data_IF_472696797968
#
_entry.id   IF_472696797968
#
_cell.length_a   1.000
_cell.length_b   1.000
_cell.length_c   1.000
_cell.angle_alpha   90.00
_cell.angle_beta   90.00
_cell.angle_gamma   90.00
#
_symmetry.space_group_name_H-M   'P 1'
#
loop_
_entity.id
_entity.type
_entity.pdbx_description
1 polymer ?
#
# COMPACT_ATOMS: atom_id res chain seq x y z
N UNK A 1 17.71 8.98 -74.19
CA UNK A 1 17.60 7.60 -75.14
C UNK A 1 19.24 7.63 -75.01
N UNK A 2 19.96 7.20 -74.41
CA UNK A 2 21.44 6.02 -74.95
C UNK A 2 22.12 5.16 -73.51
N UNK A 3 22.69 4.90 -73.46
CA UNK A 3 22.42 3.32 -72.98
C UNK A 3 23.95 3.15 -72.25
N UNK A 4 23.87 2.57 -71.03
CA UNK A 4 24.83 2.07 -70.27
C UNK A 4 26.55 1.41 -70.22
N UNK A 5 27.33 1.30 -69.38
CA UNK A 5 28.24 0.53 -69.40
C UNK A 5 28.44 0.33 -67.67
N UNK A 6 28.31 -0.88 -67.08
CA UNK A 6 28.92 -1.15 -66.12
C UNK A 6 30.42 -1.08 -66.24
N UNK A 7 31.43 -0.91 -65.90
CA UNK A 7 32.82 -1.87 -65.50
C UNK A 7 33.33 -2.24 -64.07
N UNK A 8 33.26 -3.66 -64.06
CA UNK A 8 34.12 -3.97 -62.58
C UNK A 8 35.53 -4.48 -62.71
N UNK A 9 36.16 -4.08 -61.41
CA UNK A 9 37.46 -4.17 -61.78
C UNK A 9 37.82 -4.42 -60.11
N UNK A 10 38.42 -5.81 -60.44
CA UNK A 10 38.89 -7.04 -59.15
C UNK A 10 40.29 -6.16 -58.89
N UNK A 11 39.86 -6.10 -57.44
CA UNK A 11 41.78 -5.39 -56.93
C UNK A 11 41.62 -6.57 -55.50
N UNK A 12 42.56 -7.72 -55.49
CA UNK A 12 42.77 -8.47 -54.29
C UNK A 12 44.36 -7.89 -54.04
N UNK A 13 45.02 -7.81 -52.89
CA UNK A 13 45.11 -7.35 -51.24
C UNK A 13 45.73 -6.39 -51.16
N UNK A 14 45.83 -5.09 -50.01
CA UNK A 14 46.91 -4.50 -49.44
C UNK A 14 46.71 -4.91 -47.75
N UNK A 15 47.45 -5.35 -47.46
CA UNK A 15 47.16 -5.53 -46.32
C UNK A 15 47.26 -4.57 -45.14
N UNK A 16 46.38 -4.21 -44.58
CA UNK A 16 46.26 -3.12 -43.35
C UNK A 16 45.93 -3.58 -42.05
N UNK A 17 46.61 -3.44 -41.22
CA UNK A 17 46.47 -3.61 -39.62
C UNK A 17 45.53 -2.92 -39.21
N UNK A 18 44.18 -3.22 -39.03
CA UNK A 18 43.04 -3.37 -38.08
C UNK A 18 43.12 -3.27 -37.09
N UNK A 19 43.16 -2.15 -36.05
CA UNK A 19 43.10 -2.77 -34.47
C UNK A 19 41.86 -2.91 -34.58
N UNK A 20 41.49 -4.46 -34.14
CA UNK A 20 39.97 -4.80 -33.57
C UNK A 20 39.55 -3.89 -32.49
N UNK A 21 39.05 -2.78 -32.59
CA UNK A 21 38.28 -2.34 -31.24
C UNK A 21 37.02 -2.99 -31.31
N UNK A 22 37.16 -3.88 -30.00
CA UNK A 22 36.28 -4.84 -29.45
C UNK A 22 34.92 -3.83 -29.22
N UNK A 23 34.08 -3.46 -29.88
CA UNK A 23 32.74 -2.57 -29.35
C UNK A 23 32.14 -3.73 -28.56
N UNK A 24 32.14 -3.91 -27.13
CA UNK A 24 31.47 -4.66 -26.24
C UNK A 24 30.39 -3.70 -26.44
N UNK A 25 28.84 -4.10 -26.92
CA UNK A 25 27.83 -4.18 -27.37
C UNK A 25 27.35 -4.70 -25.47
N UNK A 26 27.57 -3.80 -24.81
CA UNK A 26 26.89 -4.24 -23.15
C UNK A 26 25.35 -3.81 -23.38
N UNK A 27 24.83 -5.43 -23.92
CA UNK A 27 23.24 -5.49 -23.85
C UNK A 27 22.99 -5.55 -22.60
N UNK A 28 22.54 -4.83 -21.92
CA UNK A 28 21.82 -4.53 -20.33
C UNK A 28 21.50 -5.56 -20.41
N UNK A 29 22.28 -7.06 -20.11
CA UNK A 29 21.69 -8.22 -18.86
C UNK A 29 21.02 -7.68 -17.59
N UNK A 30 19.26 -7.48 -17.89
CA UNK A 30 18.99 -6.88 -16.69
C UNK A 30 19.52 -8.57 -15.85
N UNK A 31 20.31 -8.82 -15.13
CA UNK A 31 20.65 -9.16 -13.82
C UNK A 31 19.61 -9.09 -13.26
N UNK A 32 18.43 -9.84 -13.43
CA UNK A 32 18.18 -10.50 -11.91
C UNK A 32 18.26 -10.93 -11.16
N UNK A 33 19.34 -9.98 -9.95
CA UNK A 33 19.22 -10.73 -8.63
C UNK A 33 18.12 -9.91 -8.37
N UNK A 34 16.95 -10.56 -7.79
CA UNK A 34 15.69 -10.19 -6.75
C UNK A 34 15.79 -9.68 -5.70
N UNK A 35 16.55 -8.27 -5.85
CA UNK A 35 16.58 -7.34 -4.36
C UNK A 35 15.63 -7.96 -3.85
N UNK A 36 14.99 -8.49 -2.32
CA UNK A 36 14.30 -8.67 -1.70
C UNK A 36 13.94 -6.74 -0.71
N UNK A 37 13.08 -6.31 -1.43
CA UNK A 37 12.92 -4.97 -0.87
C UNK A 37 12.20 -5.30 0.94
N UNK A 38 12.51 -5.32 1.50
CA UNK A 38 11.83 -5.58 2.58
C UNK A 38 11.18 -4.39 3.37
N UNK A 39 10.25 -4.33 4.43
CA UNK A 39 9.19 -3.46 5.13
C UNK A 39 10.26 -2.49 6.03
N UNK A 40 9.88 -1.30 6.06
CA UNK A 40 10.49 -0.60 7.06
C UNK A 40 9.89 -0.33 9.10
N UNK A 41 8.51 -0.68 8.60
CA UNK A 41 7.24 -1.03 9.70
C UNK A 41 8.18 -1.82 11.13
N UNK A 42 8.37 -0.62 11.92
CA UNK A 42 8.61 -1.22 13.20
C UNK A 42 7.66 -2.29 14.20
N UNK A 43 8.47 -3.24 14.59
CA UNK A 43 7.19 -4.30 15.85
C UNK A 43 7.05 -2.66 16.90
N UNK A 44 5.55 -2.42 17.43
CA UNK A 44 5.26 -1.79 17.81
C UNK A 44 5.95 -1.73 19.61
N UNK A 45 6.31 -1.08 20.37
CA UNK A 45 7.06 -1.28 21.86
C UNK A 45 5.97 -1.71 22.85
N UNK A 46 4.37 -1.74 22.80
CA UNK A 46 3.58 -2.32 23.03
C UNK A 46 2.68 -2.94 22.00
N UNK A 47 3.02 -4.34 22.43
CA UNK A 47 2.04 -4.81 21.47
C UNK A 47 0.22 -4.69 21.58
N UNK A 48 -0.23 -5.04 20.88
CA UNK A 48 -1.48 -4.62 20.38
C UNK A 48 -2.50 -6.02 20.71
N UNK A 49 -2.82 -6.54 21.16
CA UNK A 49 -3.71 -8.00 20.90
C UNK A 49 -5.00 -7.46 20.28
N UNK A 50 -5.66 -8.41 19.47
CA UNK A 50 -6.80 -8.65 18.86
C UNK A 50 -8.12 -8.13 19.67
N UNK A 51 -8.39 -6.54 19.74
CA UNK A 51 -9.70 -6.45 20.58
C UNK A 51 -10.64 -7.19 20.10
N UNK A 52 -11.76 -7.19 21.25
CA UNK A 52 -12.92 -8.00 21.21
C UNK A 52 -13.59 -7.12 20.18
N UNK A 53 -15.07 -7.56 19.29
CA UNK A 53 -15.98 -6.92 18.62
C UNK A 53 -16.77 -5.71 19.28
N UNK A 54 -17.09 -4.62 19.04
CA UNK A 54 -17.76 -4.27 19.32
C UNK A 54 -19.33 -4.37 19.38
N UNK A 55 -19.94 -4.34 20.59
CA UNK A 55 -21.73 -4.30 20.48
C UNK A 55 -21.86 -3.89 19.08
N UNK A 56 -22.74 -4.95 18.20
CA UNK A 56 -23.41 -4.53 17.25
C UNK A 56 -22.40 -5.02 15.43
N UNK A 57 -21.30 -5.87 15.95
CA UNK A 57 -20.47 -6.22 14.77
C UNK A 57 -21.30 -7.23 13.87
N UNK A 58 -20.85 -7.03 12.57
CA UNK A 58 -21.90 -7.65 11.35
C UNK A 58 -20.72 -8.72 10.83
N UNK A 59 -20.65 -9.72 11.31
CA UNK A 59 -19.88 -10.72 10.36
C UNK A 59 -19.95 -10.76 9.04
N UNK A 60 -21.15 -10.26 8.61
CA UNK A 60 -21.36 -10.45 6.78
C UNK A 60 -21.51 -8.89 6.19
N UNK A 61 -21.02 -8.04 6.64
CA UNK A 61 -20.73 -6.52 6.59
C UNK A 61 -19.25 -5.83 6.28
N UNK A 62 -19.36 -5.48 4.47
CA UNK A 62 -18.20 -4.80 4.09
C UNK A 62 -17.61 -3.67 4.72
N UNK A 63 -16.56 -3.61 5.49
CA UNK A 63 -16.37 -2.22 5.89
C UNK A 63 -14.94 -1.13 4.90
N UNK A 64 -16.33 -0.40 4.49
CA UNK A 64 -15.68 0.48 3.62
C UNK A 64 -14.60 1.91 4.15
N UNK A 65 -13.72 1.67 3.95
CA UNK A 65 -12.28 2.50 4.57
C UNK A 65 -11.97 3.22 3.61
N UNK A 66 -11.91 5.12 3.57
CA UNK A 66 -11.21 6.29 2.65
C UNK A 66 -9.75 5.61 2.90
N UNK A 67 -9.38 6.06 1.38
CA UNK A 67 -7.77 5.70 1.56
C UNK A 67 -7.43 7.48 0.64
N UNK A 68 -6.10 8.09 0.97
CA UNK A 68 -6.07 9.03 -0.06
C UNK A 68 -4.78 9.26 -0.37
N UNK A 69 -4.00 9.39 -1.75
CA UNK A 69 -3.31 9.08 -2.07
C UNK A 69 -2.23 10.22 -2.34
N UNK A 70 -1.18 10.53 -1.26
CA UNK A 70 -0.26 11.39 -2.35
C UNK A 70 1.17 10.84 -3.00
N UNK A 71 0.79 11.48 -4.32
CA UNK A 71 2.34 11.08 -5.20
C UNK A 71 3.32 12.41 -5.00
N UNK A 72 4.55 12.25 -4.35
CA UNK A 72 5.34 12.73 -4.72
C UNK A 72 6.13 12.96 -5.88
N UNK A 73 6.78 14.12 -6.29
CA UNK A 73 7.53 15.14 -7.17
C UNK A 73 8.21 16.22 -6.94
N UNK A 74 8.98 16.71 -7.91
CA UNK A 74 10.04 17.57 -7.48
C UNK A 74 9.55 18.89 -7.31
N UNK A 75 10.35 19.49 -6.74
CA UNK A 75 10.03 21.13 -6.46
C UNK A 75 9.14 21.54 -7.51
N UNK A 76 9.63 21.45 -9.02
CA UNK A 76 8.83 21.83 -9.80
C UNK A 76 8.11 21.03 -10.41
N UNK A 77 7.46 20.01 -9.91
CA UNK A 77 6.04 19.22 -10.11
C UNK A 77 6.50 18.31 -11.53
N UNK A 78 7.96 18.10 -11.92
CA UNK A 78 8.10 16.90 -12.19
C UNK A 78 8.55 15.68 -11.93
N UNK A 79 8.63 14.65 -12.98
CA UNK A 79 9.50 13.03 -12.08
C UNK A 79 7.91 13.19 -11.20
N UNK A 80 7.02 12.51 -10.94
CA UNK A 80 6.18 11.92 -9.80
C UNK A 80 7.28 11.09 -9.40
N UNK A 81 6.67 10.27 -8.50
CA UNK A 81 7.34 8.92 -7.79
C UNK A 81 6.64 7.29 -8.34
N UNK A 82 5.12 8.06 -9.07
CA UNK A 82 4.87 6.75 -9.91
C UNK A 82 3.98 7.56 -10.76
N UNK A 83 3.99 7.00 -11.99
CA UNK A 83 2.70 6.85 -13.23
C UNK A 83 1.66 6.63 -12.25
N UNK A 84 0.39 7.16 -13.12
CA UNK A 84 -0.82 6.71 -12.50
C UNK A 84 -1.30 5.35 -13.09
N UNK A 85 -1.12 4.88 -14.09
CA UNK A 85 -1.30 3.77 -14.89
C UNK A 85 -0.88 2.20 -13.76
N UNK A 86 0.43 2.35 -13.01
CA UNK A 86 1.13 1.92 -12.11
C UNK A 86 0.33 2.21 -10.87
N UNK A 87 0.11 2.97 -10.43
CA UNK A 87 -0.77 3.40 -9.05
C UNK A 87 -1.97 2.72 -9.32
N UNK A 88 -2.82 2.71 -10.41
CA UNK A 88 -4.52 2.47 -10.30
C UNK A 88 -4.06 0.89 -10.43
N UNK A 89 -3.10 0.09 -11.21
CA UNK A 89 -3.04 -1.20 -11.08
C UNK A 89 -2.68 -1.77 -9.74
N UNK A 90 -1.77 -0.82 -8.98
CA UNK A 90 -1.17 -1.49 -7.41
C UNK A 90 -3.32 -1.31 -6.55
N UNK A 91 -3.73 -0.23 -6.73
CA UNK A 91 -4.41 -0.41 -5.92
C UNK A 91 -6.01 -1.37 -6.36
N UNK A 92 -6.15 -1.77 -7.61
CA UNK A 92 -7.09 -2.52 -8.38
C UNK A 92 -6.42 -3.88 -7.47
N UNK A 93 -5.21 -4.64 -7.95
CA UNK A 93 -4.26 -5.65 -6.73
C UNK A 93 -4.53 -5.82 -5.00
N UNK A 94 -4.58 -4.58 -4.28
CA UNK A 94 -4.68 -4.05 -3.16
C UNK A 94 -6.14 -4.57 -3.08
N UNK A 95 -7.10 -4.48 -3.32
CA UNK A 95 -8.31 -3.92 -3.04
C UNK A 95 -8.99 -5.69 -3.12
N UNK A 96 -7.72 -6.64 -4.50
CA UNK A 96 -8.33 -7.73 -4.53
C UNK A 96 -7.87 -8.51 -2.90
N UNK A 97 -6.92 -8.15 -2.53
CA UNK A 97 -6.62 -8.95 -1.48
C UNK A 97 -7.11 -8.71 0.07
N UNK A 98 -7.48 -7.53 0.17
CA UNK A 98 -8.67 -6.97 1.25
C UNK A 98 -10.35 -7.72 1.08
N UNK A 99 -10.90 -7.66 -0.27
CA UNK A 99 -12.03 -8.12 -0.78
C UNK A 99 -12.44 -9.41 0.20
N UNK A 100 -11.48 -10.68 0.46
CA UNK A 100 -11.76 -11.78 1.18
C UNK A 100 -11.57 -11.63 2.84
N UNK A 101 -11.26 -10.47 3.04
CA UNK A 101 -11.41 -9.86 4.56
C UNK A 101 -12.94 -9.05 4.96
N UNK A 102 -13.98 -8.79 3.72
CA UNK A 102 -14.68 -8.11 3.84
C UNK A 102 -14.29 -6.44 4.28
N UNK A 103 -13.00 -6.06 3.64
CA UNK A 103 -12.60 -4.93 3.77
C UNK A 103 -12.67 -4.33 2.23
N UNK A 104 -13.12 -2.85 2.32
CA UNK A 104 -13.25 -2.36 0.81
C UNK A 104 -12.71 -0.95 1.05
N UNK A 105 -11.92 -0.63 -0.11
CA UNK A 105 -10.96 0.60 -0.37
C UNK A 105 -11.72 1.76 -0.91
N UNK A 106 -11.92 2.96 -0.33
CA UNK A 106 -12.39 3.91 -0.90
C UNK A 106 -11.44 5.05 -1.59
N UNK A 107 -11.20 5.03 -2.72
CA UNK A 107 -10.13 6.00 -2.74
C UNK A 107 -11.03 7.47 -2.97
N UNK A 108 -10.60 8.14 -1.94
CA UNK A 108 -11.46 9.32 -2.02
C UNK A 108 -10.74 10.85 -2.18
N UNK A 109 -9.18 10.76 -2.99
CA UNK A 109 -8.92 11.42 -3.68
C UNK A 109 -7.33 10.76 -3.88
N UNK A 110 -6.72 11.35 -5.17
CA UNK A 110 -5.04 11.66 -5.13
C UNK A 110 -4.64 13.28 -5.14
N UNK A 111 -3.69 13.14 -4.84
CA UNK A 111 -2.60 14.69 -4.92
C UNK A 111 -1.74 14.52 -5.58
N UNK A 112 -0.63 15.59 -6.14
CA UNK A 112 0.50 15.27 -5.95
C UNK A 112 0.96 16.41 -4.93
N UNK A 113 2.26 16.20 -4.29
CA UNK A 113 3.10 17.43 -3.86
C UNK A 113 4.38 17.31 -4.36
N UNK A 114 4.64 18.37 -4.49
CA UNK A 114 6.20 18.89 -5.48
C UNK A 114 7.01 19.55 -4.47
N UNK A 115 7.40 18.63 -3.64
CA UNK A 115 9.06 18.47 -2.87
C UNK A 115 10.05 17.65 -3.43
N UNK A 116 10.89 18.54 -3.73
CA UNK A 116 11.98 17.41 -3.76
C UNK A 116 13.17 17.04 -2.62
N UNK A 117 12.55 17.45 -1.52
CA UNK A 117 12.50 17.18 -0.04
C UNK A 117 12.34 15.62 0.21
N UNK A 118 11.18 15.74 -0.38
CA UNK A 118 9.98 14.49 0.40
C UNK A 118 10.29 13.57 -0.72
N UNK A 119 10.97 13.73 -1.82
CA UNK A 119 11.10 12.18 -2.53
C UNK A 119 11.88 11.23 -2.42
N UNK A 120 12.64 11.90 -1.09
CA UNK A 120 13.62 10.77 -0.34
C UNK A 120 12.67 10.74 0.95
N UNK A 121 12.71 9.65 1.45
CA UNK A 121 11.72 9.14 3.24
C UNK A 121 12.53 8.91 3.83
N UNK A 122 13.76 9.26 4.67
CA UNK A 122 13.96 8.42 5.62
C UNK A 122 12.67 8.18 6.79
N UNK A 123 12.56 6.90 7.10
CA UNK A 123 11.24 6.56 7.64
C UNK A 123 11.23 6.38 9.19
N UNK A 124 12.60 6.52 9.91
CA UNK A 124 13.11 6.79 11.35
C UNK A 124 13.53 8.19 11.69
N UNK A 125 13.25 9.27 11.04
CA UNK A 125 14.08 10.51 11.01
C UNK A 125 13.19 11.23 10.42
N UNK A 126 12.41 11.25 9.38
CA UNK A 126 11.69 12.20 8.49
C UNK A 126 9.96 11.85 8.24
N UNK A 127 9.34 11.46 9.77
CA UNK A 127 7.96 11.56 9.88
C UNK A 127 7.48 12.23 10.01
N UNK A 128 8.07 13.21 10.62
CA UNK A 128 7.18 14.45 10.71
C UNK A 128 6.78 15.49 9.66
N UNK A 129 7.63 15.39 8.89
CA UNK A 129 7.84 15.90 7.34
C UNK A 129 6.53 15.84 6.61
N UNK A 130 5.72 14.62 6.97
CA UNK A 130 4.44 14.10 6.53
C UNK A 130 2.98 14.77 6.89
N UNK A 131 3.10 15.24 8.18
CA UNK A 131 2.18 15.44 9.22
C UNK A 131 1.37 16.38 8.39
N UNK A 132 1.91 17.54 8.07
CA UNK A 132 0.93 18.76 7.68
C UNK A 132 0.34 18.02 6.06
N UNK A 133 0.48 17.03 5.62
CA UNK A 133 -0.06 17.15 4.35
C UNK A 133 -1.12 15.76 4.45
N UNK A 134 -1.40 15.44 5.99
CA UNK A 134 -2.49 14.00 5.98
C UNK A 134 -3.88 14.85 5.87
N UNK A 135 -4.68 13.69 5.40
CA UNK A 135 -6.00 14.07 4.99
C UNK A 135 -6.71 13.30 5.85
N UNK A 136 -7.54 14.15 6.62
CA UNK A 136 -8.31 13.63 8.48
C UNK A 136 -9.12 12.95 7.24
N UNK A 137 -9.58 11.72 8.11
CA UNK A 137 -10.61 10.72 8.35
C UNK A 137 -10.17 9.89 6.49
N UNK A 138 -9.20 9.92 6.66
CA UNK A 138 -8.70 8.64 5.83
C UNK A 138 -6.89 8.34 6.11
N UNK A 139 -7.24 6.90 5.60
CA UNK A 139 -5.39 6.39 5.45
C UNK A 139 -4.76 7.07 4.19
N UNK A 140 -3.58 7.31 4.55
CA UNK A 140 -2.80 8.68 3.99
C UNK A 140 -1.65 7.71 3.36
N UNK A 141 -1.90 7.50 2.01
CA UNK A 141 -0.37 6.46 1.49
C UNK A 141 0.08 7.47 0.73
N UNK A 142 1.69 7.22 1.51
CA UNK A 142 2.26 8.22 0.54
C UNK A 142 3.47 7.63 -0.70
N UNK A 143 3.47 8.39 -1.82
CA UNK A 143 4.35 7.17 -2.38
C UNK A 143 6.05 8.25 -3.07
N UNK A 144 6.83 7.78 -2.24
CA UNK A 144 7.97 8.29 -2.75
C UNK A 144 9.06 8.01 -3.89
N UNK A 145 9.86 8.67 -4.26
CA UNK A 145 11.00 7.76 -5.05
C UNK A 145 11.83 6.77 -4.07
N UNK A 146 12.44 6.86 -3.07
CA UNK A 146 12.58 6.24 -2.21
C UNK A 146 11.98 6.14 -1.19
N UNK A 147 12.11 5.15 -0.25
CA UNK A 147 11.68 4.86 1.41
C UNK A 147 13.14 4.16 1.88
N UNK A 148 13.46 4.61 2.71
CA UNK A 148 14.84 3.62 3.52
C UNK A 148 14.72 4.46 4.52
N UNK A 149 15.53 3.35 5.45
CA UNK A 149 16.55 4.07 6.74
C UNK A 149 17.90 3.33 6.50
N UNK A 150 19.02 4.51 7.06
CA UNK A 150 20.28 4.46 6.91
C UNK A 150 20.86 4.30 5.51
N UNK A 151 21.54 2.87 5.30
CA UNK A 151 21.80 2.94 3.45
C UNK A 151 20.59 2.04 2.86
N UNK A 152 20.10 1.26 3.85
CA UNK A 152 18.91 0.29 3.11
C UNK A 152 17.74 1.21 2.76
N UNK A 153 17.34 0.60 1.39
CA UNK A 153 15.89 1.25 1.17
C UNK A 153 14.94 -0.26 1.12
N UNK A 154 13.72 0.33 1.54
CA UNK A 154 12.36 -0.84 1.97
C UNK A 154 11.50 -0.48 1.01
N UNK A 155 10.14 -1.42 0.51
CA UNK A 155 9.70 -1.31 0.10
C UNK A 155 8.40 -0.52 0.38
N UNK A 156 8.10 -0.10 1.79
CA UNK A 156 7.57 0.76 2.25
C UNK A 156 7.69 0.98 4.14
N UNK A 157 6.31 1.27 4.50
CA UNK A 157 6.21 1.39 6.06
C UNK A 157 5.32 2.04 6.36
N UNK A 158 4.39 1.18 7.06
CA UNK A 158 3.78 1.89 7.88
C UNK A 158 5.08 2.77 9.65
N UNK A 159 3.89 3.54 10.26
CA UNK A 159 4.89 4.22 11.06
C UNK A 159 4.32 3.57 12.49
N UNK A 160 3.24 3.40 12.94
CA UNK A 160 2.79 2.50 13.93
C UNK A 160 1.49 1.66 13.16
N UNK A 161 1.70 0.31 14.66
CA UNK A 161 0.33 -0.87 14.32
C UNK A 161 -0.52 -0.59 15.21
N UNK A 162 -1.59 -0.03 15.07
CA UNK A 162 -2.11 0.60 14.43
C UNK A 162 -1.64 1.72 13.89
N UNK A 163 -2.07 2.54 12.53
CA UNK A 163 -1.79 3.51 12.39
C UNK A 163 -2.61 4.00 10.99
N UNK A 164 -3.00 5.39 10.56
CA UNK A 164 -3.89 5.87 9.48
C UNK A 164 -2.75 6.45 8.55
N UNK A 165 -1.24 6.49 8.34
CA UNK A 165 -0.92 6.65 7.38
C UNK A 165 0.77 5.94 7.04
N UNK A 166 1.03 5.30 5.68
CA UNK A 166 2.36 4.86 5.67
C UNK A 166 2.31 5.46 4.20
N UNK A 167 4.09 4.59 4.12
CA UNK A 167 5.13 5.62 2.44
C UNK A 167 5.24 4.31 2.21
N UNK A 168 5.01 4.42 0.35
CA UNK A 168 5.99 2.98 0.11
C UNK A 168 7.06 3.95 -1.33
N UNK A 169 7.79 3.08 -1.84
CA UNK A 169 8.45 3.22 -2.88
C UNK A 169 7.89 3.11 -4.11
N UNK A 170 8.00 4.25 -4.73
CA UNK A 170 7.44 4.09 -6.87
C UNK A 170 7.85 3.40 -7.34
N UNK A 171 9.43 3.40 -7.25
CA UNK A 171 9.96 2.24 -8.15
C UNK A 171 10.54 0.79 -7.77
N UNK A 172 9.99 0.93 -6.70
CA UNK A 172 9.42 -0.69 -6.06
C UNK A 172 7.88 -1.04 -6.75
N UNK A 173 6.69 -0.13 -6.42
CA UNK A 173 5.96 -0.40 -6.86
C UNK A 173 5.51 -0.44 -8.79
N UNK A 174 6.25 -0.21 -9.21
CA UNK A 174 6.68 0.36 -10.48
C UNK A 174 6.84 -1.47 -11.08
N UNK A 175 7.38 -2.37 -10.27
CA UNK A 175 8.03 -3.09 -10.59
C UNK A 175 6.99 -4.46 -10.84
N UNK A 176 6.93 -4.98 -12.18
CA UNK A 176 5.61 -5.93 -12.92
C UNK A 176 5.02 -7.33 -12.12
N UNK A 177 5.97 -7.63 -10.69
CA UNK A 177 5.75 -8.95 -10.20
C UNK A 177 5.62 -7.99 -8.82
N UNK A 178 5.45 -7.06 -8.31
CA UNK A 178 5.26 -6.37 -6.65
C UNK A 178 3.49 -5.70 -6.47
N UNK A 179 2.89 -6.77 -6.26
CA UNK A 179 1.13 -6.62 -6.10
C UNK A 179 1.20 -5.95 -4.83
N UNK A 180 1.82 -6.76 -3.54
CA UNK A 180 1.64 -6.67 -2.48
C UNK A 180 1.72 -5.65 -1.46
N UNK A 181 2.45 -4.54 -1.94
CA UNK A 181 3.46 -3.56 -1.35
C UNK A 181 3.00 -3.01 -0.44
N UNK A 182 1.48 -2.06 -1.35
CA UNK A 182 0.48 -1.44 -0.30
C UNK A 182 -0.21 -1.99 0.29
N UNK A 183 -0.77 -3.09 0.33
CA UNK A 183 -1.70 -4.17 0.95
C UNK A 183 -0.77 -4.75 2.09
N UNK A 184 0.48 -4.63 1.87
CA UNK A 184 1.34 -5.19 3.09
C UNK A 184 1.31 -4.06 4.51
N UNK A 185 1.51 -3.14 3.70
CA UNK A 185 2.05 -1.97 4.63
C UNK A 185 0.21 -1.43 5.00
N UNK A 186 -0.67 -1.44 4.53
CA UNK A 186 -2.03 -1.34 4.83
C UNK A 186 -2.17 -2.58 5.71
N UNK A 187 -1.79 -3.67 5.96
CA UNK A 187 -1.70 -4.78 6.91
C UNK A 187 -1.28 -4.18 7.99
N UNK A 188 -0.52 -3.17 8.24
CA UNK A 188 -0.06 -3.15 9.41
C UNK A 188 -0.64 -2.00 10.14
N UNK A 189 -1.43 -0.86 8.97
CA UNK A 189 -2.03 0.42 9.63
C UNK A 189 -3.50 -0.67 10.25
N UNK A 190 -4.22 -1.43 9.78
CA UNK A 190 -4.98 -1.94 10.00
C UNK A 190 -5.09 -2.90 11.24
N UNK A 191 -3.09 -2.73 11.61
CA UNK A 191 -3.25 -3.68 12.88
C UNK A 191 -2.62 -4.88 12.98
N UNK A 192 -2.00 -5.42 11.91
CA UNK A 192 -1.53 -6.97 11.82
C UNK A 192 -0.08 -6.60 11.63
N UNK A 193 0.65 -7.95 12.35
CA UNK A 193 2.22 -8.35 12.46
C UNK A 193 2.51 -8.97 11.51
N UNK A 194 3.89 -8.95 11.22
CA UNK A 194 4.72 -9.81 10.70
C UNK A 194 4.26 -11.35 10.82
N UNK A 195 4.43 -12.24 10.36
CA UNK A 195 3.93 -13.72 10.35
C UNK A 195 4.83 -13.87 11.32
N UNK A 196 6.01 -13.53 11.16
CA UNK A 196 7.55 -13.67 11.97
C UNK A 196 7.91 -13.11 12.98
N UNK A 197 6.73 -12.42 13.74
CA UNK A 197 7.03 -11.80 14.88
C UNK A 197 7.56 -11.82 15.86
N UNK A 198 8.62 -11.30 16.40
CA UNK A 198 9.63 -12.14 17.44
C UNK A 198 9.59 -10.70 19.11
N UNK A 199 9.51 -10.10 18.84
CA UNK A 199 9.15 -8.90 20.16
C UNK A 199 8.25 -9.69 21.70
N UNK A 200 7.13 -10.54 20.74
CA UNK A 200 6.39 -11.03 21.74
C UNK A 200 6.66 -12.60 21.73
N UNK A 201 8.27 -12.61 21.91
CA UNK A 201 8.35 -13.77 21.54
C UNK A 201 8.54 -14.75 20.46
N UNK A 202 9.20 -16.21 19.99
CA UNK A 202 9.14 -16.97 19.02
C UNK A 202 7.88 -17.79 19.03
N UNK A 203 7.39 -18.01 17.90
CA UNK A 203 6.25 -19.26 17.82
C UNK A 203 6.50 -20.51 17.66
N UNK A 204 5.91 -21.26 18.51
CA UNK A 204 5.81 -22.50 18.42
C UNK A 204 5.43 -23.39 16.77
N UNK A 205 5.41 -24.00 16.39
CA UNK A 205 4.75 -24.78 15.12
C UNK A 205 3.48 -25.74 15.49
N UNK A 206 3.25 -26.30 17.02
CA UNK A 206 2.19 -26.71 17.47
C UNK A 206 1.51 -25.84 17.93
N UNK A 207 0.20 -26.63 17.34
CA UNK A 207 -1.42 -25.66 17.43
C UNK A 207 -1.85 -26.11 19.01
N UNK A 208 -1.56 -27.42 19.78
CA UNK A 208 -1.86 -27.90 20.57
C UNK A 208 -1.12 -28.10 21.83
N UNK A 209 -1.48 -28.61 23.01
CA UNK A 209 -0.52 -29.39 24.63
C UNK A 209 0.07 -27.31 25.11
N UNK A 210 0.94 -28.19 25.93
CA UNK A 210 1.67 -26.92 26.67
C UNK A 210 2.84 -26.30 25.70
N UNK A 211 3.42 -26.25 24.69
CA UNK A 211 4.30 -25.88 24.01
C UNK A 211 3.27 -25.21 22.82
N UNK A 212 1.68 -24.82 22.56
CA UNK A 212 0.95 -23.70 22.01
C UNK A 212 1.41 -22.13 22.95
N UNK A 213 1.45 -21.67 21.48
CA UNK A 213 1.62 -20.19 22.32
C UNK A 213 1.06 -19.13 20.95
N UNK A 214 0.56 -19.41 19.96
CA UNK A 214 0.60 -18.54 18.75
C UNK A 214 -0.78 -16.93 19.86
N UNK A 215 -1.33 -17.81 20.46
CA UNK A 215 -2.13 -16.80 21.12
C UNK A 215 -1.68 -15.36 22.01
N UNK A 216 -0.33 -15.47 22.09
CA UNK A 216 0.39 -14.52 22.70
C UNK A 216 1.74 -14.24 22.55
N UNK A 217 2.80 -15.29 21.06
CA UNK A 217 3.52 -15.10 20.60
C UNK A 217 3.15 -14.73 19.23
N UNK A 218 4.47 -14.40 18.39
CA UNK A 218 4.11 -14.61 16.96
C UNK A 218 3.49 -13.14 16.52
N UNK A 219 2.63 -13.16 15.95
CA UNK A 219 1.58 -12.16 15.01
C UNK A 219 0.32 -12.39 16.11
N UNK A 220 0.48 -13.17 16.92
CA UNK A 220 -0.96 -13.47 17.61
C UNK A 220 -2.10 -13.66 17.31
N UNK A 221 -2.10 -14.74 15.94
CA UNK A 221 -2.77 -15.62 15.38
C UNK A 221 -2.26 -16.57 15.13
N UNK A 222 -3.75 -17.47 15.19
CA UNK A 222 -3.28 -19.08 15.40
C UNK A 222 -3.34 -19.87 13.97
N UNK A 223 -3.94 -19.16 12.89
CA UNK A 223 -4.41 -19.65 11.39
C UNK A 223 -3.01 -19.40 10.56
N UNK A 224 -2.66 -18.66 10.88
CA UNK A 224 -1.02 -18.12 10.34
C UNK A 224 -0.10 -19.33 10.77
N UNK A 225 0.51 -20.07 9.88
CA UNK A 225 1.64 -20.82 10.20
C UNK A 225 2.88 -20.34 11.19
N UNK A 226 3.23 -20.89 12.59
CA UNK A 226 4.29 -20.20 12.82
C UNK A 226 5.75 -19.77 12.03
N UNK A 227 5.73 -18.94 12.03
CA UNK A 227 7.23 -18.18 10.32
C UNK A 227 8.74 -18.44 11.61
N UNK A 228 10.13 -18.82 11.12
CA UNK A 228 10.87 -18.84 11.34
C UNK A 228 11.79 -17.43 11.96
N UNK A 229 11.36 -16.52 11.34
CA UNK A 229 12.23 -15.49 10.90
C UNK A 229 13.76 -15.36 10.86
N UNK A 230 14.29 -15.81 9.46
CA UNK A 230 15.88 -16.12 8.86
C UNK A 230 15.99 -14.93 8.04
N UNK A 231 16.20 -14.05 8.83
CA UNK A 231 17.02 -12.47 8.02
C UNK A 231 18.24 -13.22 7.10
N UNK A 232 18.84 -14.22 6.90
CA UNK A 232 20.03 -14.52 5.47
C UNK A 232 19.19 -15.71 4.36
N UNK A 233 18.14 -16.12 4.91
CA UNK A 233 17.79 -17.01 4.22
C UNK A 233 15.88 -16.94 3.93
N UNK A 234 15.41 -17.37 4.69
CA UNK A 234 13.93 -17.18 4.42
C UNK A 234 13.59 -15.98 4.00
N UNK A 235 13.98 -14.93 4.71
CA UNK A 235 13.20 -13.54 4.67
C UNK A 235 13.34 -13.02 3.46
N UNK A 236 14.74 -13.90 2.90
CA UNK A 236 15.36 -12.73 1.71
C UNK A 236 15.20 -14.05 0.56
N UNK A 237 14.22 -15.12 0.68
CA UNK A 237 13.37 -15.93 -0.02
C UNK A 237 14.19 -16.92 -0.97
N UNK A 238 15.47 -17.06 -0.11
CA UNK A 238 16.57 -18.40 -0.63
C UNK A 238 16.05 -19.53 -0.60
N UNK A 239 14.84 -19.88 0.41
CA UNK A 239 14.67 -20.94 0.48
C UNK A 239 13.00 -21.48 0.14
N UNK A 240 12.43 -20.21 -1.04
CA UNK A 240 10.98 -20.11 -1.39
C UNK A 240 11.39 -20.44 -2.86
N UNK A 241 10.64 -21.63 -3.51
CA UNK A 241 10.71 -21.71 -5.23
C UNK A 241 9.88 -21.53 -5.89
N UNK A 242 9.75 -21.62 -6.68
CA UNK A 242 9.05 -20.71 -8.20
C UNK A 242 7.97 -21.28 -7.63
N UNK A 243 7.08 -22.66 -7.29
CA UNK A 243 5.90 -22.92 -6.57
C UNK A 243 5.28 -22.05 -5.37
N UNK A 244 6.08 -21.73 -4.91
CA UNK A 244 5.83 -20.86 -3.48
C UNK A 244 6.10 -21.96 -2.59
N UNK A 245 7.21 -23.02 -2.50
CA UNK A 245 7.17 -23.59 -1.40
C UNK A 245 8.40 -24.11 -1.04
N UNK A 246 8.30 -23.59 0.64
CA UNK A 246 9.17 -23.96 1.50
C UNK A 246 10.06 -24.99 1.91
N UNK A 247 11.37 -25.03 1.32
CA UNK A 247 12.22 -25.91 1.92
C UNK A 247 13.21 -25.52 2.62
N UNK A 248 13.51 -24.96 3.56
CA UNK A 248 14.02 -24.60 4.96
C UNK A 248 13.77 -25.70 6.20
N UNK A 249 15.25 -25.82 7.31
CA UNK A 249 15.11 -27.02 8.00
C UNK A 249 14.92 -26.39 9.55
N UNK A 250 14.18 -25.36 9.53
CA UNK A 250 14.50 -24.73 11.27
C UNK A 250 13.33 -25.46 11.89
N UNK A 251 13.86 -25.59 12.79
CA UNK A 251 12.62 -26.12 14.19
C UNK A 251 12.24 -25.14 15.34
N UNK A 252 11.42 -25.33 15.71
CA UNK A 252 10.96 -24.63 17.15
C UNK A 252 11.81 -25.55 18.08
N UNK A 253 11.99 -24.16 19.42
CA UNK A 253 12.43 -24.55 20.54
C UNK A 253 12.33 -25.96 21.47
N UNK A 254 10.58 -25.95 21.26
CA UNK A 254 9.77 -26.31 22.21
C UNK A 254 9.65 -27.98 21.92
N UNK A 255 9.23 -28.22 20.72
CA UNK A 255 8.47 -29.69 19.93
C UNK A 255 9.68 -30.21 19.16
N UNK A 256 10.57 -29.07 18.92
CA UNK A 256 11.60 -29.42 17.44
C UNK A 256 11.01 -29.70 16.05
N UNK A 257 10.29 -29.12 15.90
CA UNK A 257 9.13 -29.38 14.91
C UNK A 257 9.78 -28.28 13.52
N UNK A 258 9.91 -28.75 12.55
CA UNK A 258 10.02 -27.99 11.38
C UNK A 258 8.98 -26.66 11.36
N UNK A 259 9.79 -25.81 10.82
CA UNK A 259 8.70 -24.80 10.65
C UNK A 259 7.63 -24.91 9.26
N UNK A 260 6.84 -24.83 9.25
CA UNK A 260 6.16 -24.42 7.70
C UNK A 260 4.86 -23.70 7.47
N UNK A 261 5.81 -22.22 7.01
CA UNK A 261 5.43 -20.86 7.02
C UNK A 261 4.72 -20.48 5.47
N UNK A 262 3.92 -19.63 6.18
CA UNK A 262 2.27 -19.70 4.65
C UNK A 262 3.55 -18.70 3.86
N UNK A 263 4.54 -19.33 2.98
CA UNK A 263 4.92 -17.77 2.00
C UNK A 263 4.62 -17.50 0.87
N UNK A 264 2.61 -17.31 1.27
CA UNK A 264 1.96 -16.87 0.38
C UNK A 264 1.30 -15.78 1.11
N UNK A 265 1.47 -15.76 2.18
CA UNK A 265 0.71 -14.27 2.97
C UNK A 265 1.31 -12.99 2.87
N UNK A 266 0.46 -12.15 2.49
CA UNK A 266 1.12 -10.65 2.89
C UNK A 266 1.95 -9.88 3.24
N UNK A 267 1.69 -10.84 4.88
CA UNK A 267 2.57 -9.98 6.12
C UNK A 267 3.77 -11.30 6.36
N UNK A 268 4.15 -12.00 4.91
CA UNK A 268 5.36 -12.44 5.23
C UNK A 268 6.32 -11.93 4.56
N UNK A 269 7.52 -12.21 5.07
CA UNK A 269 8.70 -11.83 3.98
C UNK A 269 8.92 -13.26 3.23
N UNK A 270 10.25 -13.25 1.88
CA UNK A 270 10.67 -14.02 1.59
C UNK A 270 10.29 -13.05 0.16
N UNK A 271 9.63 -14.20 -0.74
CA UNK A 271 9.87 -14.12 -2.09
C UNK A 271 8.60 -13.48 -2.63
N UNK A 272 8.84 -12.20 -3.09
CA UNK A 272 7.22 -11.13 -2.77
C UNK A 272 6.33 -11.48 -4.33
N UNK A 273 6.98 -12.51 -4.91
CA UNK A 273 5.94 -12.82 -6.23
C UNK A 273 4.75 -13.69 -6.07
N UNK A 274 4.97 -14.55 -4.62
CA UNK A 274 3.98 -15.37 -4.06
C UNK A 274 3.00 -14.48 -2.91
N UNK A 275 3.61 -13.71 -2.46
CA UNK A 275 2.44 -13.37 -1.67
C UNK A 275 1.01 -12.77 -2.45
N UNK A 276 -0.27 -13.22 -2.35
CA UNK A 276 -1.49 -13.49 -2.56
C UNK A 276 -2.33 -13.76 -2.05
N UNK A 277 -2.42 -13.46 -0.44
CA UNK A 277 -3.74 -13.35 0.39
C UNK A 277 -3.35 -13.22 1.93
N UNK A 278 -4.01 -12.79 2.23
CA UNK A 278 -4.39 -12.75 4.27
C UNK A 278 -4.91 -14.13 4.87
N UNK A 279 -4.70 -14.82 5.72
CA UNK A 279 -5.52 -15.74 6.11
C UNK A 279 -6.68 -14.78 7.22
N UNK A 280 -7.35 -15.77 7.50
CA UNK A 280 -9.06 -15.56 8.01
C UNK A 280 -8.42 -14.48 9.43
N UNK A 281 -7.76 -15.26 10.25
CA UNK A 281 -8.07 -14.34 11.44
C UNK A 281 -7.36 -13.20 11.47
N UNK A 282 -6.43 -12.78 9.99
CA UNK A 282 -5.96 -11.67 9.72
C UNK A 282 -6.90 -10.55 9.34
N UNK A 283 -7.78 -11.03 8.46
CA UNK A 283 -9.20 -10.23 8.27
C UNK A 283 -9.79 -9.72 9.69
N UNK A 284 -10.53 -10.59 10.43
CA UNK A 284 -10.64 -10.49 11.46
C UNK A 284 -10.59 -9.90 12.26
N UNK A 285 -8.80 -9.69 12.54
CA UNK A 285 -7.97 -8.94 13.52
C UNK A 285 -8.38 -7.38 12.87
N UNK A 286 -8.27 -7.38 11.54
CA UNK A 286 -8.05 -6.21 10.84
C UNK A 286 -9.35 -5.50 11.23
N UNK A 287 -10.97 -5.74 11.15
CA UNK A 287 -12.17 -5.73 11.37
C UNK A 287 -12.20 -5.51 12.75
N UNK A 288 -11.78 -5.82 13.30
CA UNK A 288 -11.47 -5.25 14.95
C UNK A 288 -10.90 -4.17 15.11
N UNK A 289 -9.79 -4.07 14.67
CA UNK A 289 -9.39 -2.70 14.55
C UNK A 289 -9.61 -1.68 14.21
N UNK A 290 -9.94 -1.88 12.97
CA UNK A 290 -11.46 -0.85 12.16
C UNK A 290 -12.47 0.02 13.23
N UNK A 291 -12.95 -1.09 13.95
CA UNK A 291 -13.87 -0.39 14.98
C UNK A 291 -13.78 -0.15 16.34
N UNK A 292 -12.20 -0.47 16.78
CA UNK A 292 -11.78 -0.49 18.58
C UNK A 292 -11.32 1.12 18.17
N UNK A 293 -10.46 1.37 17.23
CA UNK A 293 -9.51 2.33 17.27
C UNK A 293 -9.81 3.52 16.88
N UNK A 294 -9.93 4.76 17.16
CA UNK A 294 -10.52 5.51 16.68
C UNK A 294 -9.79 6.59 15.27
N UNK A 295 -8.79 6.23 15.48
CA UNK A 295 -7.98 6.80 14.22
C UNK A 295 -8.23 5.97 12.65
N UNK A 296 -8.95 4.55 12.62
CA UNK A 296 -9.28 3.86 12.35
C UNK A 296 -10.73 3.71 11.65
N UNK A 297 -11.88 3.98 12.90
CA UNK A 297 -12.97 4.41 12.68
C UNK A 297 -13.33 5.59 12.16
N UNK A 298 -12.57 6.48 12.09
CA UNK A 298 -12.64 7.76 11.20
C UNK A 298 -12.59 7.70 10.12
N UNK A 299 -11.86 6.63 9.80
CA UNK A 299 -11.56 6.42 7.70
C UNK A 299 -12.97 5.59 7.67
N UNK A 300 -13.65 4.88 7.74
CA UNK A 300 -14.96 4.47 7.48
C UNK A 300 -15.94 5.25 6.99
N UNK A 301 -16.22 4.79 5.64
CA UNK A 301 -17.54 5.34 5.21
C UNK A 301 -18.70 5.38 5.92
N UNK A 302 -18.88 6.41 6.46
CA UNK A 302 -21.04 5.94 7.00
C UNK A 302 -21.69 6.04 5.76
N UNK A 303 -22.97 4.99 6.49
CA UNK A 303 -23.94 4.80 5.81
C UNK A 303 -24.66 5.65 5.09
N UNK A 304 -24.93 6.56 5.78
CA UNK A 304 -25.90 7.70 5.75
C UNK A 304 -25.11 9.12 6.31
N UNK A 305 -24.98 10.54 5.40
CA UNK A 305 -24.60 11.37 5.77
C UNK A 305 -25.90 12.69 5.26
N UNK A 306 -26.47 13.36 6.40
CA UNK A 306 -26.87 14.43 6.58
C UNK A 306 -26.57 15.64 6.99
N UNK A 307 -25.83 16.62 6.06
CA UNK A 307 -25.51 17.99 6.67
C UNK A 307 -26.59 18.85 6.67
N UNK A 308 -27.17 19.00 8.48
CA UNK A 308 -27.77 20.65 8.42
C UNK A 308 -27.06 21.37 9.61
N UNK A 309 -26.31 21.93 8.92
CA UNK A 309 -25.19 22.52 10.37
C UNK A 309 -26.20 23.90 10.46
N UNK A 310 -25.98 24.27 11.99
CA UNK A 310 -26.67 25.34 12.37
C UNK A 310 -26.48 26.84 11.82
N UNK A 311 -25.27 26.62 10.81
CA UNK A 311 -24.48 28.12 10.37
C UNK A 311 -23.89 27.60 8.82
N UNK A 312 -24.13 28.54 8.08
CA UNK A 312 -23.59 28.85 6.85
C UNK A 312 -21.82 28.05 6.98
N UNK A 313 -21.96 27.02 5.99
CA UNK A 313 -20.91 25.83 5.85
C UNK A 313 -19.67 26.41 4.29
N UNK A 314 -18.84 27.25 4.82
CA UNK A 314 -18.03 27.66 2.69
C UNK A 314 -16.73 27.11 2.96
N UNK A 315 -16.29 26.47 2.15
CA UNK A 315 -14.73 25.93 2.04
C UNK A 315 -14.77 26.91 0.83
N UNK A 316 -13.03 28.01 1.04
CA UNK A 316 -12.39 28.35 0.12
C UNK A 316 -11.53 28.11 -0.16
N UNK A 317 -10.70 27.29 0.42
CA UNK A 317 -9.34 26.51 0.52
C UNK A 317 -9.22 25.31 0.27
N UNK A 318 -8.33 24.12 0.42
CA UNK A 318 -8.44 22.93 0.47
C UNK A 318 -9.29 21.92 0.16
N UNK A 319 -9.71 21.10 0.68
CA UNK A 319 -10.55 19.97 0.06
C UNK A 319 -11.72 19.38 1.18
N UNK A 320 -13.01 19.35 0.35
CA UNK A 320 -14.24 18.48 1.17
C UNK A 320 -14.50 17.59 0.69
N UNK A 321 -14.45 16.55 1.26
CA UNK A 321 -14.79 15.21 1.31
C UNK A 321 -16.12 14.60 1.79
N UNK A 322 -17.13 14.89 1.11
CA UNK A 322 -18.00 14.18 1.54
C UNK A 322 -18.83 12.75 0.97
N UNK A 323 -19.13 11.80 1.49
CA UNK A 323 -18.78 10.26 1.06
C UNK A 323 -19.45 9.01 2.11
N UNK A 324 -20.56 8.67 1.65
CA UNK A 324 -21.45 7.84 1.85
C UNK A 324 -22.21 7.17 1.11
N UNK A 325 -22.16 5.79 1.68
CA UNK A 325 -22.44 4.13 1.07
C UNK A 325 -24.10 4.62 0.59
N UNK A 326 -25.08 4.81 1.50
CA UNK A 326 -26.20 5.19 0.93
C UNK A 326 -27.04 6.29 0.57
N UNK A 327 -27.24 7.65 1.30
CA UNK A 327 -27.42 8.35 0.93
C UNK A 327 -26.40 9.86 1.38
N UNK A 328 -26.30 10.73 0.74
CA UNK A 328 -25.86 12.08 1.24
C UNK A 328 -26.54 13.33 0.64
N UNK A 329 -27.12 13.61 1.91
CA UNK A 329 -28.32 14.84 2.09
C UNK A 329 -27.83 16.29 2.37
N UNK A 330 -27.54 17.33 1.94
CA UNK A 330 -27.15 18.87 1.98
C UNK A 330 -28.46 19.64 2.31
N UNK A 331 -28.82 19.71 3.48
CA UNK A 331 -30.05 20.39 3.67
C UNK A 331 -29.58 22.16 3.79
N UNK A 332 -30.99 22.81 3.74
CA UNK A 332 -30.90 23.70 4.55
C UNK A 332 -30.11 24.93 4.61
N UNK A 333 -28.96 25.40 4.24
CA UNK A 333 -28.29 26.29 4.43
C UNK A 333 -27.31 26.52 3.18
N UNK A 334 -26.62 27.57 2.97
CA UNK A 334 -25.44 28.54 2.72
C UNK A 334 -24.01 27.18 2.53
N UNK A 335 -24.63 26.10 2.08
CA UNK A 335 -23.27 24.93 1.85
C UNK A 335 -22.77 24.77 1.13
N UNK A 336 -21.33 26.33 0.57
CA UNK A 336 -20.50 26.85 -0.56
C UNK A 336 -19.01 25.75 -0.72
N UNK A 337 -18.97 25.58 -1.75
CA UNK A 337 -17.44 25.14 -1.81
C UNK A 337 -17.31 26.70 -3.34
N UNK A 338 -16.44 27.03 -2.85
CA UNK A 338 -16.23 28.13 -3.08
C UNK A 338 -14.52 28.29 -4.00
N UNK A 339 -14.05 30.05 -4.30
CA UNK A 339 -12.32 29.78 -4.36
C UNK A 339 -11.34 28.49 -4.71
N UNK A 340 -9.95 28.98 -4.23
CA UNK A 340 -9.87 27.49 -5.03
C UNK A 340 -9.60 26.05 -4.05
N UNK A 341 -10.83 26.25 -3.67
CA UNK A 341 -11.47 25.05 -3.16
C UNK A 341 -11.58 23.40 -3.76
N UNK A 342 -10.90 22.41 -3.47
CA UNK A 342 -11.85 21.12 -4.37
C UNK A 342 -12.81 20.48 -3.56
N UNK A 343 -13.81 19.47 -4.07
CA UNK A 343 -14.46 18.94 -3.65
C UNK A 343 -15.03 17.54 -4.20
N UNK A 344 -15.65 16.64 -2.84
CA UNK A 344 -15.64 15.33 -3.84
C UNK A 344 -17.16 14.81 -2.92
N UNK A 345 -18.34 14.66 -3.62
CA UNK A 345 -19.54 14.45 -3.40
C UNK A 345 -19.86 13.07 -3.49
N UNK A 346 -19.87 11.84 -3.15
CA UNK A 346 -20.26 10.13 -3.30
C UNK A 346 -20.96 9.74 -2.81
N UNK A 347 -21.91 9.33 -2.95
CA UNK A 347 -22.80 8.28 -2.18
C UNK A 347 -23.76 8.06 -3.40
N UNK A 348 -24.41 6.84 -3.33
CA UNK A 348 -25.92 6.22 -3.96
C UNK A 348 -26.92 6.57 -4.43
N UNK A 349 -27.52 7.70 -3.61
CA UNK A 349 -28.25 8.59 -4.08
C UNK A 349 -27.61 10.14 -3.05
N UNK A 350 -27.83 11.43 -4.13
CA UNK A 350 -26.93 12.15 -3.27
C UNK A 350 -28.02 13.64 -3.62
N UNK A 351 -28.57 13.73 -2.46
CA UNK A 351 -29.89 15.09 -2.89
C UNK A 351 -29.09 16.59 -2.24
N UNK A 352 -29.00 17.88 -3.30
CA UNK A 352 -28.35 18.40 -2.73
C UNK A 352 -30.06 19.61 -2.65
N UNK A 353 -30.11 20.23 -1.61
CA UNK A 353 -31.46 20.98 -1.34
C UNK A 353 -30.87 22.70 -1.78
N UNK A 354 -32.03 23.10 -2.12
CA UNK A 354 -32.03 24.86 -2.62
C UNK A 354 -31.06 25.38 -1.24
N UNK A 355 -29.76 26.66 -2.25
CA UNK A 355 -28.94 27.10 -1.29
C UNK A 355 -28.02 26.56 -1.13
N UNK A 356 -27.41 24.89 -1.34
CA UNK A 356 -26.05 24.36 -2.12
C UNK A 356 -25.21 25.57 -3.23
N UNK A 357 -24.24 25.65 -3.04
CA UNK A 357 -23.28 26.48 -4.09
C UNK A 357 -22.11 25.29 -4.36
N UNK A 358 -21.94 25.14 -5.42
CA UNK A 358 -20.81 24.47 -5.68
C UNK A 358 -19.88 25.53 -6.89
N UNK A 359 -18.91 26.28 -6.73
CA UNK A 359 -18.75 27.64 -7.55
C UNK A 359 -16.99 27.55 -7.35
N UNK A 360 -16.57 26.60 -7.53
CA UNK A 360 -14.76 26.34 -7.23
C UNK A 360 -14.17 27.76 -8.68
N UNK A 361 -13.53 28.34 -8.27
CA UNK A 361 -12.66 29.08 -9.33
C UNK A 361 -11.11 28.10 -10.34
N UNK A 362 -10.90 28.02 -9.21
CA UNK A 362 -9.58 26.86 -9.72
C UNK A 362 -9.73 25.42 -9.34
N UNK A 363 -10.34 24.65 -8.05
CA UNK A 363 -10.55 23.57 -8.08
C UNK A 363 -11.57 23.27 -8.44
N UNK A 364 -12.08 21.99 -8.21
CA UNK A 364 -12.89 20.85 -9.02
C UNK A 364 -13.87 20.34 -7.75
N UNK A 365 -14.75 20.14 -8.07
CA UNK A 365 -15.94 19.85 -7.74
C UNK A 365 -16.65 18.46 -8.41
N UNK A 366 -16.23 17.66 -8.03
CA UNK A 366 -16.95 15.87 -8.44
C UNK A 366 -17.98 15.56 -7.68
N UNK A 367 -18.88 15.27 -8.15
CA UNK A 367 -20.59 14.83 -7.37
C UNK A 367 -20.63 13.21 -8.39
N UNK A 368 -20.32 12.71 -7.64
CA UNK A 368 -20.44 10.95 -8.56
C UNK A 368 -21.15 10.07 -7.79
N UNK A 369 -21.76 9.19 -7.81
CA UNK A 369 -22.53 8.06 -7.60
C UNK A 369 -21.72 7.00 -7.51
N UNK A 370 -20.07 6.90 -8.54
CA UNK A 370 -19.13 6.29 -8.25
C UNK A 370 -18.14 5.64 -7.43
N UNK A 371 -17.95 4.10 -7.06
CA UNK A 371 -17.35 3.47 -6.26
C UNK A 371 -16.36 2.99 -6.45
N UNK A 372 -15.00 4.08 -6.60
CA UNK A 372 -14.01 3.64 -7.53
C UNK A 372 -13.18 2.69 -7.41
N UNK A 373 -12.47 2.19 -6.00
CA UNK A 373 -12.13 0.74 -5.76
C UNK A 373 -13.36 -0.74 -5.35
N UNK A 374 -14.47 -0.23 -5.04
CA UNK A 374 -15.89 -1.04 -4.36
C UNK A 374 -16.98 -1.39 -5.27
N UNK A 375 -16.40 -1.89 -6.90
CA UNK A 375 -16.93 -3.04 -7.38
C UNK A 375 -16.88 -3.88 -8.30
#
# INVERSE_FOLDING_TARGET
>A
MSVAKVQILVFRPLTFLLMWIWSYFVVPTKITAQETYGCGTKSPVRPYFTPAFPAGYRSNETYQIKIFIHIIAESDGTGPAVEMTDLMSQLEATQSFFAPADICLKLVGIQQINSSDLMEQRVDEEEDDLLPFLVGNAINIFIHKFVYEDDKIFGGSAYDIPNNYLSVDGDIMASEDRFDLIAHELGHCLGLYHTFETGLGSENVTRNGICRNCDFTGDLLCDTPADPHDTENYDSGQYIDQACEYSGTIRDDCTESLYQPDTRNIMAYGKETCHDHFSAQQGERMRAMILNEDILTDCLVPNNITLSPAYNENTVFGRKILIARNSLIVQGINFEISGAASGLLSANSITLLPRTRLRPVTGEVVVTPENQLCD
#
